data_IF_313869209680
#
_entry.id   IF_313869209680
#
_cell.length_a   1.000
_cell.length_b   1.000
_cell.length_c   1.000
_cell.angle_alpha   90.00
_cell.angle_beta   90.00
_cell.angle_gamma   90.00
#
_symmetry.space_group_name_H-M   'P 1'
#
loop_
_entity.id
_entity.type
_entity.pdbx_description
1 polymer ?
#
# COMPACT_ATOMS: atom_id res chain seq x y z
N UNK A 1 -10.58 -7.48 11.28
CA UNK A 1 -10.19 -6.25 11.99
C UNK A 1 -9.81 -5.68 13.37
N UNK A 2 -9.17 -5.21 13.88
CA UNK A 2 -9.18 -4.71 15.15
C UNK A 2 -8.65 -3.45 15.32
N UNK A 3 -10.10 -2.18 15.38
CA UNK A 3 -9.51 -1.05 15.46
C UNK A 3 -9.02 -0.96 16.93
N UNK A 4 -7.29 -0.76 17.12
CA UNK A 4 -6.83 -0.69 17.98
C UNK A 4 -6.85 1.10 18.97
N UNK A 5 -6.89 1.93 17.71
CA UNK A 5 -7.02 3.02 18.75
C UNK A 5 -7.64 4.51 17.81
N UNK A 6 -7.87 5.48 18.48
CA UNK A 6 -8.56 6.56 17.83
C UNK A 6 -7.20 7.77 18.11
N UNK A 7 -6.38 8.24 17.26
CA UNK A 7 -5.46 9.24 17.64
C UNK A 7 -6.12 10.59 17.30
N UNK A 8 -6.58 11.56 18.09
CA UNK A 8 -6.63 12.98 18.18
C UNK A 8 -5.04 14.02 17.30
N UNK A 9 -5.38 14.04 15.83
CA UNK A 9 -4.11 14.61 15.12
C UNK A 9 -4.15 15.90 14.91
N UNK A 10 -4.97 16.48 15.97
CA UNK A 10 -5.27 17.89 15.74
C UNK A 10 -4.47 19.11 16.20
N UNK A 11 -3.26 18.58 16.71
CA UNK A 11 -2.55 19.01 16.40
C UNK A 11 -1.27 18.83 15.21
N UNK A 12 -1.75 18.04 14.14
CA UNK A 12 -0.32 17.83 13.27
C UNK A 12 -1.16 18.89 11.93
N UNK A 13 -0.19 20.03 11.66
CA UNK A 13 -0.48 21.09 11.08
C UNK A 13 -0.06 20.74 9.54
N UNK A 14 0.94 19.78 9.66
CA UNK A 14 1.90 19.87 7.46
C UNK A 14 0.72 19.17 7.28
N UNK A 15 1.29 19.40 5.40
CA UNK A 15 0.58 18.54 4.87
C UNK A 15 1.75 17.60 3.99
N UNK A 16 1.43 16.43 4.22
CA UNK A 16 2.17 15.25 3.05
C UNK A 16 2.34 15.58 2.14
N UNK A 17 3.27 16.02 0.87
CA UNK A 17 3.23 16.09 -0.44
C UNK A 17 4.11 14.38 -0.51
N UNK A 18 3.23 13.76 -1.92
CA UNK A 18 3.07 12.73 -2.18
C UNK A 18 4.20 13.10 -3.78
N UNK A 19 4.54 12.21 -3.92
CA UNK A 19 6.08 11.82 -4.84
C UNK A 19 5.98 10.61 -6.00
N UNK A 20 5.87 11.15 -6.83
CA UNK A 20 6.14 10.29 -8.26
C UNK A 20 7.43 9.77 -8.06
N UNK A 21 7.93 8.85 -7.45
CA UNK A 21 9.20 7.79 -7.10
C UNK A 21 9.30 6.67 -6.20
N UNK A 22 9.94 6.22 -6.45
CA UNK A 22 9.67 4.53 -5.72
C UNK A 22 11.04 4.70 -4.98
N UNK A 23 11.78 5.65 -4.86
CA UNK A 23 12.70 6.01 -3.96
C UNK A 23 12.50 6.50 -2.54
N UNK A 24 12.45 5.34 -1.33
CA UNK A 24 12.22 5.40 -0.13
C UNK A 24 11.06 4.91 0.27
N UNK A 25 10.30 4.13 -0.94
CA UNK A 25 9.48 2.86 -0.75
C UNK A 25 9.86 1.43 -0.17
N UNK A 26 11.14 1.40 -0.84
CA UNK A 26 11.65 0.32 -0.63
C UNK A 26 11.74 -0.27 0.71
N UNK A 27 11.37 0.25 2.00
CA UNK A 27 11.81 0.46 3.20
C UNK A 27 10.78 -0.64 3.86
N UNK A 28 9.58 -0.24 3.10
CA UNK A 28 7.86 -0.57 3.63
C UNK A 28 7.93 -1.90 2.66
N UNK A 29 7.92 -1.54 1.33
CA UNK A 29 7.83 -2.89 0.25
C UNK A 29 8.68 -3.03 -0.78
N UNK A 30 8.24 -3.66 -2.17
CA UNK A 30 8.35 -3.57 -3.63
C UNK A 30 7.20 -2.43 -4.28
N UNK A 31 7.78 -1.79 -5.17
CA UNK A 31 6.94 -1.17 -6.40
C UNK A 31 7.49 -2.36 -7.25
N UNK A 32 6.29 -3.13 -7.66
CA UNK A 32 6.66 -3.90 -8.74
C UNK A 32 6.03 -3.49 -10.49
N UNK A 33 7.30 -2.86 -11.07
CA UNK A 33 6.63 -3.00 -12.42
C UNK A 33 7.81 -3.10 -13.11
N UNK A 34 8.48 -3.52 -14.60
CA UNK A 34 9.19 -4.12 -15.38
C UNK A 34 10.62 -2.87 -15.55
N UNK A 35 9.99 -1.53 -15.67
CA UNK A 35 10.28 -0.14 -16.23
C UNK A 35 12.00 0.27 -14.38
N UNK A 36 10.99 0.06 -13.62
CA UNK A 36 11.54 0.51 -12.35
C UNK A 36 12.58 -0.70 -12.16
N UNK A 37 12.08 -2.04 -12.13
CA UNK A 37 13.04 -3.01 -11.55
C UNK A 37 14.42 -3.84 -12.04
N UNK A 38 13.85 -3.46 -13.77
CA UNK A 38 15.11 -4.25 -14.39
C UNK A 38 16.65 -4.10 -14.56
N UNK A 39 17.10 -2.84 -13.38
CA UNK A 39 18.11 -2.64 -13.60
C UNK A 39 19.03 -2.83 -12.11
N UNK A 40 17.72 -3.54 -11.48
CA UNK A 40 17.82 -3.41 -9.79
C UNK A 40 18.50 -4.75 -9.74
N UNK A 41 17.29 -5.84 -10.29
CA UNK A 41 17.07 -7.72 -10.44
C UNK A 41 17.65 -7.98 -11.53
N UNK A 42 17.73 -9.69 -10.93
CA UNK A 42 18.28 -10.75 -12.03
C UNK A 42 17.60 -10.70 -12.95
N UNK A 43 18.25 -10.36 -14.58
CA UNK A 43 17.04 -11.26 -15.30
C UNK A 43 17.25 -12.48 -16.17
N UNK A 44 16.20 -13.02 -15.92
CA UNK A 44 16.57 -14.56 -17.62
C UNK A 44 15.66 -14.23 -18.41
N UNK A 45 16.52 -14.77 -19.82
CA UNK A 45 15.27 -15.31 -20.44
C UNK A 45 14.37 -16.31 -20.22
N UNK A 46 12.82 -15.83 -20.83
CA UNK A 46 11.84 -16.88 -20.36
C UNK A 46 10.84 -16.99 -22.04
N UNK A 47 10.36 -18.33 -22.20
CA UNK A 47 9.27 -18.35 -23.08
C UNK A 47 10.04 -18.00 -24.62
N UNK A 48 11.27 -19.05 -24.54
CA UNK A 48 12.45 -19.31 -25.85
C UNK A 48 12.66 -17.82 -25.80
N UNK A 49 13.12 -16.78 -25.32
CA UNK A 49 13.75 -15.46 -25.72
C UNK A 49 12.54 -14.68 -26.11
N UNK A 50 11.16 -14.91 -26.05
CA UNK A 50 10.62 -14.18 -26.38
C UNK A 50 10.28 -13.03 -24.92
N UNK A 51 9.63 -13.48 -24.01
CA UNK A 51 9.92 -12.97 -22.73
C UNK A 51 10.60 -12.59 -21.76
N UNK A 52 11.29 -11.66 -20.80
CA UNK A 52 11.83 -11.72 -19.55
C UNK A 52 11.15 -11.85 -18.63
N UNK A 53 12.28 -12.62 -17.71
CA UNK A 53 11.48 -12.91 -16.17
C UNK A 53 12.61 -12.14 -14.84
N UNK A 54 12.05 -11.36 -14.43
CA UNK A 54 12.77 -10.21 -13.52
C UNK A 54 12.93 -11.30 -12.00
N UNK A 55 13.39 -11.80 -11.49
CA UNK A 55 13.65 -13.14 -10.98
C UNK A 55 13.42 -12.37 -9.07
N UNK A 56 12.42 -13.05 -8.60
CA UNK A 56 12.33 -12.84 -6.89
C UNK A 56 12.28 -11.47 -6.83
N UNK A 57 11.41 -10.50 -7.48
CA UNK A 57 11.13 -9.27 -7.16
C UNK A 57 10.43 -8.43 -5.96
N UNK A 58 9.60 -9.78 -5.38
CA UNK A 58 9.07 -9.46 -4.00
C UNK A 58 8.58 -10.78 -3.48
N UNK A 59 8.82 -10.84 -1.96
CA UNK A 59 8.43 -11.93 -1.28
C UNK A 59 7.02 -11.94 -1.16
N UNK A 60 6.53 -13.35 -1.03
CA UNK A 60 5.30 -13.97 -0.11
C UNK A 60 5.46 -14.69 1.09
N UNK A 61 6.01 -13.94 2.05
CA UNK A 61 5.73 -14.09 3.70
C UNK A 61 4.53 -14.44 4.16
N UNK A 62 4.54 -15.75 5.30
CA UNK A 62 3.25 -15.87 5.80
C UNK A 62 4.34 -16.44 7.31
N UNK A 63 4.16 -15.64 8.55
CA UNK A 63 4.83 -15.59 9.54
C UNK A 63 3.48 -16.16 10.78
N UNK A 64 2.07 -16.68 9.78
CA UNK A 64 0.91 -16.92 11.33
C UNK A 64 1.57 -18.30 11.85
N UNK A 65 2.73 -18.77 11.78
CA UNK A 65 3.02 -19.81 12.86
C UNK A 65 3.66 -19.10 14.19
N UNK A 66 4.13 -18.05 13.91
CA UNK A 66 4.19 -16.87 15.05
C UNK A 66 3.16 -16.17 15.67
N UNK A 67 1.70 -16.18 15.36
CA UNK A 67 0.72 -15.84 15.74
C UNK A 67 0.13 -16.15 17.05
N UNK A 68 -0.12 -15.53 18.41
CA UNK A 68 -0.54 -16.33 19.48
C UNK A 68 -1.40 -17.49 19.46
N UNK A 69 -2.76 -17.00 18.55
CA UNK A 69 -3.61 -18.20 18.23
C UNK A 69 -2.79 -19.41 17.74
N UNK A 70 -1.99 -19.68 17.12
CA UNK A 70 -1.47 -20.86 16.35
C UNK A 70 -2.89 -21.19 15.36
N UNK A 71 -3.02 -20.55 14.52
CA UNK A 71 -3.91 -20.82 13.98
C UNK A 71 -3.42 -20.67 12.26
N UNK A 72 -3.77 -22.28 11.49
CA UNK A 72 -3.30 -21.85 10.19
C UNK A 72 -3.65 -21.30 9.17
N UNK A 73 -2.75 -20.41 8.29
CA UNK A 73 -3.45 -19.28 7.54
C UNK A 73 -3.27 -20.39 6.05
N UNK A 74 -3.66 -19.75 5.51
CA UNK A 74 -3.92 -20.27 3.74
C UNK A 74 -3.28 -18.72 3.33
N UNK A 75 -2.36 -19.20 1.95
CA UNK A 75 -2.45 -17.69 0.77
C UNK A 75 -3.59 -17.56 -0.13
N UNK A 76 -3.99 -16.55 0.24
CA UNK A 76 -5.58 -16.27 -0.35
C UNK A 76 -5.24 -15.66 -1.59
N UNK A 77 -5.95 -16.03 -3.13
CA UNK A 77 -6.15 -14.81 -4.00
C UNK A 77 -7.23 -13.88 -3.98
N UNK A 78 -7.43 -12.68 -3.49
CA UNK A 78 -8.45 -11.29 -3.63
C UNK A 78 -9.24 -11.44 -4.41
N UNK A 79 -9.73 -10.23 -4.93
CA UNK A 79 -10.22 -8.87 -5.85
C UNK A 79 -10.98 -8.01 -4.93
N UNK A 80 -10.42 -6.79 -5.35
CA UNK A 80 -10.59 -5.61 -4.27
C UNK A 80 -11.42 -4.54 -5.31
N UNK A 81 -12.59 -4.42 -5.83
CA UNK A 81 -13.32 -2.91 -6.05
C UNK A 81 -13.03 -1.90 -5.05
N UNK A 82 -12.08 -1.11 -5.81
CA UNK A 82 -11.58 -0.28 -5.17
C UNK A 82 -12.07 1.01 -5.61
N UNK A 83 -12.78 2.12 -5.04
CA UNK A 83 -13.94 3.06 -5.58
C UNK A 83 -12.96 4.11 -5.05
N UNK A 84 -13.43 5.50 -6.03
CA UNK A 84 -12.61 6.68 -5.27
C UNK A 84 -13.97 7.24 -4.18
N UNK A 85 -13.12 7.89 -3.22
CA UNK A 85 -13.92 8.22 -1.88
C UNK A 85 -14.18 9.76 -1.91
N UNK A 86 -15.22 10.37 -3.07
CA UNK A 86 -15.21 12.04 -3.21
C UNK A 86 -14.79 12.47 -1.64
N UNK A 87 -15.45 12.34 -0.65
CA UNK A 87 -15.57 12.87 0.35
C UNK A 87 -14.37 12.99 1.40
N UNK A 88 -13.50 12.16 1.10
CA UNK A 88 -11.57 12.21 1.79
C UNK A 88 -11.13 12.82 0.56
N UNK A 89 -11.95 14.11 -0.87
CA UNK A 89 -10.96 14.71 -1.67
C UNK A 89 -11.45 16.28 -1.14
N UNK A 90 -10.43 16.92 -0.96
CA UNK A 90 -10.73 18.67 -1.43
C UNK A 90 -9.63 18.83 -2.77
N UNK A 91 -10.39 19.23 -3.63
CA UNK A 91 -9.51 20.06 -4.62
C UNK A 91 -9.58 21.62 -5.24
N UNK A 92 -9.00 22.08 -5.23
CA UNK A 92 -8.58 23.39 -5.81
C UNK A 92 -7.66 23.81 -7.16
N UNK A 93 -7.26 24.72 -7.54
CA UNK A 93 -6.25 25.11 -8.48
C UNK A 93 -5.25 25.29 -8.04
N UNK A 94 -4.59 24.11 -6.67
CA UNK A 94 -3.57 24.00 -6.33
C UNK A 94 -2.85 22.58 -6.52
N UNK A 95 -3.94 21.90 -6.76
CA UNK A 95 -4.21 20.30 -6.50
C UNK A 95 -5.16 19.53 -5.82
N UNK A 96 -5.09 18.31 -5.20
CA UNK A 96 -6.21 17.65 -4.39
C UNK A 96 -5.31 17.11 -2.82
N UNK A 97 -6.23 17.60 -1.92
CA UNK A 97 -5.57 17.08 -0.76
C UNK A 97 -6.49 15.45 -0.54
N UNK A 98 -5.58 14.89 -0.08
CA UNK A 98 -6.94 13.38 0.27
C UNK A 98 -6.78 13.60 1.96
N UNK A 99 -7.59 13.36 2.43
CA UNK A 99 -7.70 13.30 3.90
C UNK A 99 -7.30 11.64 4.20
N UNK A 100 -6.54 11.61 4.90
CA UNK A 100 -6.18 9.83 5.26
C UNK A 100 -6.33 9.89 6.60
N UNK A 101 -7.26 9.03 7.12
CA UNK A 101 -7.73 9.20 8.11
C UNK A 101 -7.74 7.38 8.83
N UNK A 102 -7.02 6.49 8.33
CA UNK A 102 -6.44 5.66 8.41
C UNK A 102 -5.08 5.03 7.83
N UNK A 103 -4.72 3.97 9.12
CA UNK A 103 -3.45 3.39 8.64
C UNK A 103 -3.66 2.01 9.09
N UNK A 104 -3.33 1.01 8.45
CA UNK A 104 -3.37 -0.70 8.86
C UNK A 104 -2.26 -1.15 8.76
N UNK A 105 -2.10 -2.61 8.86
CA UNK A 105 -0.60 -3.47 9.25
C UNK A 105 -1.33 -4.57 8.93
N UNK A 106 -0.72 -5.45 8.42
CA UNK A 106 -0.59 -7.12 8.49
C UNK A 106 0.76 -7.13 9.48
N UNK A 107 0.04 -8.05 10.78
CA UNK A 107 1.36 -8.14 11.76
C UNK A 107 2.08 -9.59 11.17
N UNK A 108 1.52 -10.47 10.47
CA UNK A 108 2.02 -12.26 9.70
C UNK A 108 2.14 -12.20 8.74
N UNK A 109 1.48 -11.36 8.15
CA UNK A 109 1.65 -11.35 6.34
C UNK A 109 2.29 -9.73 5.26
N UNK A 110 3.06 -10.59 4.24
CA UNK A 110 2.92 -9.26 3.05
C UNK A 110 1.65 -9.47 2.36
N UNK A 111 1.35 -8.32 2.24
CA UNK A 111 0.12 -8.28 1.36
C UNK A 111 0.55 -7.52 -0.17
N UNK A 112 0.28 -7.99 -1.20
CA UNK A 112 0.40 -7.23 -2.52
C UNK A 112 -0.89 -6.90 -3.33
N UNK A 113 -1.01 -5.73 -3.85
CA UNK A 113 -2.19 -5.44 -4.76
C UNK A 113 -1.68 -5.24 -6.27
N UNK A 114 -1.79 -6.14 -7.13
CA UNK A 114 -1.39 -5.53 -8.57
C UNK A 114 -2.88 -5.03 -9.38
N UNK A 115 -2.93 -3.54 -9.82
CA UNK A 115 -3.84 -3.01 -10.55
C UNK A 115 -4.31 -3.86 -11.85
N UNK A 116 -5.47 -4.21 -12.06
CA UNK A 116 -6.20 -4.42 -13.53
C UNK A 116 -6.71 -3.38 -14.41
N UNK A 117 -6.27 -3.76 -15.52
CA UNK A 117 -6.82 -2.89 -16.67
C UNK A 117 -7.00 -1.28 -16.43
N UNK A 118 -5.82 -1.06 -15.77
CA UNK A 118 -5.32 0.68 -15.86
C UNK A 118 -4.59 0.67 -16.99
N UNK A 119 -4.45 2.20 -17.42
CA UNK A 119 -3.24 2.75 -18.29
C UNK A 119 -2.07 2.49 -18.01
N UNK A 120 -0.83 1.70 -18.37
CA UNK A 120 0.59 1.83 -17.61
C UNK A 120 1.25 3.04 -17.64
N UNK A 121 0.36 3.94 -18.15
CA UNK A 121 1.27 5.66 -18.27
C UNK A 121 0.78 6.96 -16.91
N UNK A 122 -0.52 6.14 -16.70
CA UNK A 122 -1.29 6.78 -15.83
C UNK A 122 -1.60 7.14 -14.70
N UNK A 123 -1.44 7.98 -13.82
CA UNK A 123 -1.06 7.67 -12.03
C UNK A 123 -2.73 7.41 -11.71
N UNK A 124 -2.01 6.10 -11.08
CA UNK A 124 -3.78 5.12 -10.90
C UNK A 124 -4.09 5.18 -9.21
N UNK A 125 -3.35 4.96 -8.68
CA UNK A 125 -3.53 4.99 -7.13
C UNK A 125 -2.40 5.63 -6.45
N UNK A 126 -2.76 6.33 -4.91
CA UNK A 126 -1.83 6.63 -3.56
C UNK A 126 -1.50 5.18 -3.04
N UNK A 127 -0.08 5.67 -2.52
CA UNK A 127 0.08 4.54 -1.43
C UNK A 127 0.70 5.57 -0.24
N UNK A 128 0.07 5.27 0.85
CA UNK A 128 0.76 6.37 2.08
C UNK A 128 0.94 4.92 3.24
N UNK A 129 2.34 5.30 3.23
CA UNK A 129 2.92 4.66 4.31
C UNK A 129 3.47 5.41 5.77
N UNK A 130 3.31 4.47 6.89
CA UNK A 130 4.40 5.51 7.98
C UNK A 130 5.96 4.14 8.50
N UNK A 131 6.58 4.78 9.37
CA UNK A 131 7.59 3.96 10.19
C UNK A 131 6.34 3.80 11.32
N UNK A 132 6.95 2.42 12.08
CA UNK A 132 6.66 2.06 12.97
C UNK A 132 7.70 2.81 14.31
N UNK A 133 6.60 3.19 15.63
CA UNK A 133 7.14 3.50 16.35
C UNK A 133 6.10 2.95 18.14
N UNK A 134 6.76 2.48 18.80
CA UNK A 134 6.29 1.83 19.72
C UNK A 134 4.85 0.93 19.20
N UNK A 135 4.96 0.17 18.09
CA UNK A 135 3.68 -0.48 17.48
C UNK A 135 2.95 0.05 17.19
N UNK A 136 2.88 1.77 17.18
CA UNK A 136 1.64 2.13 16.20
C UNK A 136 2.68 3.24 15.12
N UNK A 137 2.13 3.67 14.20
CA UNK A 137 2.03 4.26 12.91
C UNK A 137 2.81 5.53 13.63
N UNK A 138 3.69 5.99 12.97
CA UNK A 138 4.64 7.42 13.26
C UNK A 138 4.48 8.33 11.92
N UNK A 139 2.91 8.88 12.29
CA UNK A 139 1.65 9.23 11.23
C UNK A 139 2.46 10.56 11.00
N UNK A 140 3.24 11.20 12.15
CA UNK A 140 4.60 12.77 11.69
C UNK A 140 5.35 12.70 10.69
N UNK A 141 5.32 11.19 10.67
CA UNK A 141 6.69 10.39 9.39
C UNK A 141 5.99 9.62 8.27
N UNK A 142 4.58 10.23 7.88
CA UNK A 142 3.67 9.55 7.03
C UNK A 142 4.48 9.81 5.47
N UNK A 143 5.21 8.76 4.69
CA UNK A 143 5.45 8.91 2.91
C UNK A 143 4.07 8.71 2.48
N UNK A 144 4.04 9.43 1.38
CA UNK A 144 2.72 9.16 0.35
C UNK A 144 3.71 8.84 -1.23
N UNK A 145 3.41 8.18 -2.34
CA UNK A 145 3.26 7.53 -3.07
C UNK A 145 2.46 7.49 -4.28
N UNK A 146 2.65 8.33 -5.40
CA UNK A 146 1.79 8.03 -6.60
C UNK A 146 2.51 7.26 -7.52
N UNK A 147 1.90 5.87 -7.38
CA UNK A 147 1.88 4.99 -8.25
C UNK A 147 1.35 4.48 -9.99
N UNK A 148 1.93 3.98 -11.18
CA UNK A 148 0.80 4.22 -12.40
C UNK A 148 0.55 2.83 -12.57
N UNK A 149 -0.67 2.36 -13.29
CA UNK A 149 -1.36 1.34 -13.50
C UNK A 149 -0.13 0.54 -13.78
N UNK A 150 0.49 0.33 -14.55
CA UNK A 150 1.32 -0.51 -14.47
C UNK A 150 2.12 -1.46 -13.17
N UNK A 151 2.27 -0.36 -12.09
CA UNK A 151 3.13 -0.91 -11.34
C UNK A 151 2.17 -1.84 -10.07
N UNK A 152 2.57 -3.09 -9.54
CA UNK A 152 1.82 -3.62 -7.96
C UNK A 152 3.00 -3.22 -7.25
N UNK A 153 1.97 -3.24 -6.17
CA UNK A 153 2.47 -2.96 -5.11
C UNK A 153 2.86 -4.21 -3.90
N UNK A 154 4.15 -4.70 -3.06
CA UNK A 154 3.81 -5.70 -2.24
C UNK A 154 3.87 -4.63 -0.86
N UNK A 155 3.84 -4.56 -0.06
CA UNK A 155 3.56 -4.48 1.89
C UNK A 155 4.86 -5.61 2.19
N UNK A 156 5.87 -5.32 2.64
CA UNK A 156 6.78 -6.20 4.07
C UNK A 156 5.51 -6.55 5.01
N UNK A 157 5.63 -7.64 5.78
CA UNK A 157 5.00 -8.11 6.82
C UNK A 157 5.53 -6.49 7.69
N UNK A 158 4.30 -6.05 8.65
CA UNK A 158 3.99 -5.19 9.67
C UNK A 158 4.25 -4.24 9.41
N UNK A 159 4.35 -3.35 7.85
CA UNK A 159 4.32 -2.50 7.72
C UNK A 159 2.94 -1.72 7.57
N UNK A 160 2.88 -0.36 7.97
CA UNK A 160 1.41 0.53 8.68
C UNK A 160 1.90 1.01 7.11
N UNK A 161 0.56 0.88 6.15
CA UNK A 161 0.26 1.83 4.79
C UNK A 161 -1.63 1.74 5.15
N UNK A 162 -2.11 2.56 4.24
CA UNK A 162 -3.42 3.06 3.55
C UNK A 162 -4.04 1.71 2.90
N UNK A 163 -5.28 1.76 3.29
CA UNK A 163 -6.33 1.25 2.71
C UNK A 163 -5.80 1.49 0.83
N UNK A 164 -6.33 1.17 0.06
CA UNK A 164 -5.74 1.25 -1.25
C UNK A 164 -6.65 2.40 -1.53
N UNK A 165 -6.29 3.70 -2.08
CA UNK A 165 -6.46 4.96 -2.61
C UNK A 165 -6.29 5.12 -4.43
N UNK A 166 -7.99 5.23 -4.49
CA UNK A 166 -7.42 5.20 -6.22
C UNK A 166 -7.88 6.43 -6.41
N UNK A 167 -6.93 6.98 -7.96
CA UNK A 167 -7.15 8.01 -8.10
C UNK A 167 -8.32 7.96 -9.47
N UNK A 168 -8.46 9.10 -9.76
CA UNK A 168 -9.71 9.57 -10.89
C UNK A 168 -10.74 8.24 -11.45
N UNK A 169 -10.64 7.27 -11.40
CA UNK A 169 -11.70 6.25 -12.04
C UNK A 169 -11.46 4.71 -10.80
N UNK A 170 -12.55 4.31 -10.61
CA UNK A 170 -12.25 2.70 -9.70
C UNK A 170 -11.76 1.51 -10.66
N UNK A 171 -10.88 1.10 -9.66
CA UNK A 171 -9.45 0.12 -9.95
C UNK A 171 -9.80 -1.16 -9.21
N UNK A 172 -10.09 -2.26 -10.01
CA UNK A 172 -9.78 -3.35 -9.85
C UNK A 172 -8.60 -4.07 -9.15
N UNK A 173 -8.00 -4.42 -8.15
CA UNK A 173 -6.68 -4.92 -7.74
C UNK A 173 -6.65 -6.52 -7.26
N UNK A 174 -5.87 -7.46 -8.02
CA UNK A 174 -5.85 -8.79 -7.48
C UNK A 174 -4.94 -8.45 -6.35
N UNK A 175 -5.15 -9.38 -5.22
CA UNK A 175 -4.85 -8.90 -4.38
C UNK A 175 -4.35 -10.47 -3.55
N UNK A 176 -3.02 -10.36 -3.41
CA UNK A 176 -2.46 -12.07 -2.43
C UNK A 176 -1.90 -11.63 -1.16
N UNK A 177 -2.48 -12.50 -0.02
CA UNK A 177 -2.50 -12.17 1.18
C UNK A 177 -2.52 -13.48 1.79
N UNK A 178 -1.21 -13.73 3.18
CA UNK A 178 -2.09 -14.84 3.50
C UNK A 178 -3.20 -14.32 5.26
N UNK A 179 -3.86 -15.01 5.22
CA UNK A 179 -5.08 -14.98 6.47
C UNK A 179 -5.37 -16.09 6.85
N UNK A 180 -5.71 -16.18 7.75
CA UNK A 180 -6.46 -16.91 8.67
C UNK A 180 -7.60 -16.76 9.86
N UNK A 181 -8.05 -17.60 10.80
CA UNK A 181 -9.42 -17.05 10.63
C UNK A 181 -9.81 -16.20 12.09
N UNK A 182 -8.62 -15.80 12.21
CA UNK A 182 -8.61 -14.75 13.64
C UNK A 182 -8.38 -13.20 13.08
N UNK A 183 -9.37 -12.43 12.90
CA UNK A 183 -9.64 -11.56 12.09
C UNK A 183 -8.16 -10.54 12.98
N UNK A 184 -8.22 -10.32 13.64
CA UNK A 184 -7.58 -9.53 15.19
C UNK A 184 -5.83 -10.19 14.57
N UNK A 185 -5.60 -11.10 14.16
CA UNK A 185 -4.12 -11.27 13.43
C UNK A 185 -4.07 -11.15 11.97
N UNK A 186 -5.02 -11.06 11.38
CA UNK A 186 -4.98 -10.45 10.06
C UNK A 186 -4.45 -9.30 9.76
N UNK A 187 -5.35 -8.41 10.58
CA UNK A 187 -5.29 -6.62 10.51
C UNK A 187 -5.20 -5.78 11.45
N UNK A 188 -4.84 -4.99 11.47
CA UNK A 188 -5.37 -3.83 13.11
C UNK A 188 -4.73 -2.97 12.10
N UNK A 189 -5.98 -1.69 12.92
CA UNK A 189 -6.02 -0.53 12.35
C UNK A 189 -5.82 0.31 13.26
N UNK A 190 -5.54 2.03 13.32
CA UNK A 190 -5.23 2.94 13.48
C UNK A 190 -6.14 4.20 13.21
N UNK A 191 -7.20 4.73 13.55
CA UNK A 191 -7.78 5.58 13.40
C UNK A 191 -7.49 7.34 13.47
N UNK A 192 -7.40 8.45 12.70
CA UNK A 192 -7.54 9.46 12.84
C UNK A 192 -8.41 10.47 12.55
N UNK A 193 -8.68 11.52 14.06
CA UNK A 193 -9.46 12.59 13.75
C UNK A 193 -9.31 14.13 14.21
N UNK A 194 -8.76 15.03 12.99
CA UNK A 194 -8.92 15.05 12.14
C UNK A 194 -7.66 14.05 11.18
N UNK A 195 -7.97 14.25 10.06
CA UNK A 195 -7.39 13.31 9.15
C UNK A 195 -5.98 13.43 8.84
N UNK A 196 -5.18 13.07 8.04
CA UNK A 196 -3.58 13.63 8.16
C UNK A 196 -3.81 14.18 6.38
N UNK A 197 -3.18 15.45 6.14
CA UNK A 197 -3.67 15.99 4.52
C UNK A 197 -2.60 15.48 3.97
N UNK A 198 -2.74 14.69 3.09
CA UNK A 198 -1.48 14.21 1.75
C UNK A 198 -2.10 14.89 0.25
N UNK A 199 -0.99 16.19 -0.34
CA UNK A 199 -1.43 16.74 -1.31
C UNK A 199 -0.70 15.59 -2.36
N UNK A 200 -1.43 15.93 -3.20
CA UNK A 200 -1.38 14.87 -4.17
C UNK A 200 -1.78 16.21 -6.37
N UNK A 201 -0.38 16.68 -6.08
CA UNK A 201 -0.17 17.35 -7.13
C UNK A 201 -0.83 17.08 -8.60
N UNK A 202 -0.83 17.75 -9.38
CA UNK A 202 -1.26 17.37 -10.78
C UNK A 202 0.33 17.60 -11.37
N UNK A 203 0.15 16.72 -12.44
CA UNK A 203 1.26 16.67 -13.44
C UNK A 203 1.49 18.08 -14.24
#
# INVERSE_FOLDING_TARGET
MVKILDVDASAFEKTIESKRSYSGFERYGVAMSVDHLRDSVSIDAANQGSAIKLIKVAPCVNNYAEAPSKHAATTNWNIFRSCVIPEKWTTDSDGSIYNLTVLEKHPYSTQTFVPMGRDPEEDAYVVNVAPDKDGQPDYENVEAYVFKGNTAVTYNVNTWHSPMVVLNKTTDFCVVTNENDVPEENCVEVFYTPGIPIKVSQN
#
